data_IF_857596488271
#
_entry.id   IF_857596488271
#
_cell.length_a   1.000
_cell.length_b   1.000
_cell.length_c   1.000
_cell.angle_alpha   90.00
_cell.angle_beta   90.00
_cell.angle_gamma   90.00
#
_symmetry.space_group_name_H-M   'P 1'
#
loop_
_entity.id
_entity.type
_entity.pdbx_description
1 polymer ?
#
# COMPACT_ATOMS: atom_id res chain seq x y z
N UNK A 1 5.09 10.22 4.38
CA UNK A 1 4.61 9.69 5.56
C UNK A 1 3.83 8.90 5.61
N UNK A 2 3.62 7.77 6.95
CA UNK A 2 3.05 6.89 7.17
C UNK A 2 1.56 7.07 7.10
N UNK A 3 0.62 6.10 6.57
CA UNK A 3 -0.52 6.46 6.27
C UNK A 3 -1.81 5.93 7.30
N UNK A 4 -1.67 6.83 8.23
CA UNK A 4 -2.45 6.36 9.96
C UNK A 4 -3.76 6.22 9.75
N UNK A 5 -4.38 6.80 9.30
CA UNK A 5 -5.71 6.77 8.90
C UNK A 5 -6.48 6.06 8.31
N UNK A 6 -5.71 5.29 6.96
CA UNK A 6 -6.33 4.40 6.09
C UNK A 6 -5.93 2.71 6.60
N UNK A 7 -4.81 2.32 7.53
CA UNK A 7 -4.57 1.56 8.87
C UNK A 7 -5.85 1.46 9.79
N UNK A 8 -5.78 2.83 10.44
CA UNK A 8 -6.44 2.78 11.48
C UNK A 8 -8.41 2.09 10.73
N UNK A 9 -8.56 2.47 9.60
CA UNK A 9 -10.36 2.40 9.09
C UNK A 9 -10.11 0.86 8.67
N UNK A 10 -8.99 0.41 8.32
CA UNK A 10 -8.95 -1.26 7.54
C UNK A 10 -9.22 -2.32 8.84
N UNK A 11 -8.42 -1.30 9.68
CA UNK A 11 -8.45 -2.42 10.87
C UNK A 11 -9.81 -2.52 11.71
N UNK A 12 -10.29 -1.62 11.50
CA UNK A 12 -12.32 -1.31 12.28
C UNK A 12 -13.25 -2.14 10.81
N UNK A 13 -12.24 -2.59 9.59
CA UNK A 13 -13.24 -2.89 8.76
C UNK A 13 -14.23 -2.12 8.05
N UNK A 14 -13.91 -0.49 7.91
CA UNK A 14 -13.98 0.41 7.25
C UNK A 14 -13.68 1.08 6.52
N UNK A 15 -13.59 2.23 5.29
CA UNK A 15 -12.82 2.89 4.64
C UNK A 15 -12.83 4.33 4.39
N UNK A 16 -12.22 5.45 3.93
CA UNK A 16 -12.71 6.72 4.09
C UNK A 16 -13.89 7.04 3.05
N UNK A 17 -14.23 6.07 1.91
CA UNK A 17 -15.42 6.42 1.23
C UNK A 17 -16.42 5.92 1.94
N UNK A 18 -16.68 5.10 3.01
CA UNK A 18 -17.45 4.64 3.87
C UNK A 18 -18.05 5.74 4.82
N UNK A 19 -16.35 6.36 5.73
CA UNK A 19 -16.36 7.47 6.57
C UNK A 19 -16.91 8.57 5.75
N UNK A 20 -16.73 8.96 4.59
CA UNK A 20 -17.49 10.29 3.91
C UNK A 20 -18.44 10.36 3.57
N UNK A 21 -19.53 9.11 3.28
CA UNK A 21 -20.52 8.57 3.15
C UNK A 21 -21.30 9.32 4.43
N UNK A 22 -20.98 8.84 5.31
CA UNK A 22 -21.75 8.90 7.02
C UNK A 22 -21.02 10.17 7.67
N UNK A 23 -20.53 10.87 7.72
CA UNK A 23 -19.46 12.13 7.92
C UNK A 23 -19.93 12.79 6.79
N UNK A 24 -20.03 14.48 7.29
CA UNK A 24 -20.24 15.18 6.77
C UNK A 24 -18.38 16.02 5.61
N UNK A 25 -17.68 15.06 5.83
CA UNK A 25 -16.18 15.07 5.50
C UNK A 25 -16.24 14.90 4.23
N UNK A 26 -15.41 15.94 3.45
CA UNK A 26 -15.60 15.35 1.93
C UNK A 26 -14.15 14.66 1.79
N UNK A 27 -14.14 13.77 0.52
CA UNK A 27 -12.93 12.91 0.34
C UNK A 27 -11.81 13.14 0.18
N UNK A 28 -11.81 14.37 -0.16
CA UNK A 28 -10.94 15.44 -0.56
C UNK A 28 -9.74 15.66 0.95
N UNK A 29 -10.70 16.22 2.11
CA UNK A 29 -10.24 16.26 3.36
C UNK A 29 -9.42 14.95 3.85
N UNK A 30 -10.27 13.85 4.00
CA UNK A 30 -10.04 12.38 4.23
C UNK A 30 -8.62 12.50 3.60
N UNK A 31 -8.61 12.55 2.33
CA UNK A 31 -6.94 12.62 1.70
C UNK A 31 -6.29 13.30 2.37
N UNK A 32 -6.13 14.64 2.44
CA UNK A 32 -5.22 15.38 3.30
C UNK A 32 -4.96 14.86 4.40
N UNK A 33 -5.82 14.38 5.44
CA UNK A 33 -5.43 13.57 6.60
C UNK A 33 -4.78 12.48 6.77
N UNK A 34 -4.74 11.70 5.92
CA UNK A 34 -3.60 10.48 6.02
C UNK A 34 -2.50 10.92 5.52
N UNK A 35 -2.04 12.08 5.66
CA UNK A 35 -0.30 12.35 5.48
C UNK A 35 -0.38 13.41 6.51
N UNK A 36 -1.26 13.54 7.74
CA UNK A 36 -1.16 14.57 8.82
C UNK A 36 -1.00 13.48 9.61
N UNK A 37 -0.36 13.82 11.07
CA UNK A 37 -0.10 13.51 11.94
C UNK A 37 -1.52 13.47 12.93
N UNK A 38 -1.87 12.05 13.43
CA UNK A 38 -3.21 11.82 14.07
C UNK A 38 -3.35 13.30 15.26
N UNK A 39 -2.45 13.42 15.67
CA UNK A 39 -1.99 14.70 17.03
C UNK A 39 -2.91 16.32 16.57
N UNK A 40 -2.78 16.44 15.21
CA UNK A 40 -3.31 17.32 14.77
C UNK A 40 -4.72 17.39 13.73
N UNK A 41 -5.72 16.24 14.49
CA UNK A 41 -7.10 16.20 13.68
C UNK A 41 -7.45 16.63 14.41
N UNK A 42 -8.59 17.60 13.66
CA UNK A 42 -9.56 18.18 14.76
C UNK A 42 -10.83 17.22 15.30
N UNK A 43 -11.21 17.75 16.40
CA UNK A 43 -12.35 17.30 17.37
C UNK A 43 -13.27 16.86 16.14
N UNK A 44 -13.45 17.44 15.61
CA UNK A 44 -14.89 16.82 14.86
C UNK A 44 -14.61 15.65 13.53
N UNK A 45 -13.10 15.40 13.01
CA UNK A 45 -13.12 14.08 12.69
C UNK A 45 -12.89 13.19 13.51
N UNK A 46 -12.14 13.16 14.91
CA UNK A 46 -12.32 12.70 15.36
C UNK A 46 -13.66 11.68 16.17
N UNK A 47 -14.74 12.85 16.00
CA UNK A 47 -16.21 12.60 16.39
C UNK A 47 -16.27 11.66 15.40
N UNK A 48 -16.52 12.45 14.32
CA UNK A 48 -17.11 11.47 12.93
C UNK A 48 -16.52 9.88 12.83
N UNK A 49 -14.99 9.87 13.11
CA UNK A 49 -14.08 8.44 13.50
C UNK A 49 -14.98 7.53 14.55
N UNK A 50 -15.41 8.20 15.45
CA UNK A 50 -16.13 7.92 16.76
C UNK A 50 -17.47 6.87 16.45
N UNK A 51 -18.07 8.08 15.54
CA UNK A 51 -19.66 7.81 15.28
C UNK A 51 -19.32 6.58 14.17
N UNK A 52 -18.11 6.44 13.59
CA UNK A 52 -18.07 5.25 12.51
C UNK A 52 -17.81 4.05 12.62
N UNK A 53 -17.13 4.20 13.95
CA UNK A 53 -16.21 2.78 14.42
C UNK A 53 -17.22 2.50 16.20
N UNK A 54 -17.47 3.39 16.55
CA UNK A 54 -18.27 3.00 17.45
C UNK A 54 -17.24 3.12 18.78
N UNK A 55 -16.29 3.68 19.12
CA UNK A 55 -15.23 3.62 19.65
C UNK A 55 -14.79 5.53 20.02
N UNK A 56 -14.67 5.53 21.56
CA UNK A 56 -14.72 6.99 21.94
C UNK A 56 -13.14 7.58 21.07
N UNK A 57 -13.58 8.95 21.11
CA UNK A 57 -12.41 9.47 20.52
C UNK A 57 -10.87 9.45 20.84
N UNK A 58 -10.71 9.45 22.29
CA UNK A 58 -9.64 9.14 23.29
C UNK A 58 -8.90 8.19 22.59
N UNK A 59 -9.54 7.25 23.03
CA UNK A 59 -9.46 5.30 22.16
C UNK A 59 -8.97 5.39 20.80
N UNK A 60 -9.45 6.30 19.90
CA UNK A 60 -9.31 6.38 18.54
C UNK A 60 -7.66 6.93 18.64
N UNK A 61 -7.70 7.75 18.93
CA UNK A 61 -6.01 9.01 18.99
C UNK A 61 -5.02 7.89 19.76
N UNK A 62 -5.12 7.12 20.66
CA UNK A 62 -4.42 6.73 21.45
C UNK A 62 -4.06 5.26 20.13
N UNK A 63 -5.08 4.43 20.06
CA UNK A 63 -5.13 3.59 18.44
C UNK A 63 -3.85 4.13 17.10
N UNK A 64 -4.08 5.36 16.73
CA UNK A 64 -3.89 5.69 16.08
C UNK A 64 -2.37 6.51 16.33
N UNK A 65 -2.07 6.43 17.75
CA UNK A 65 -0.14 7.11 17.97
C UNK A 65 0.32 5.88 17.98
N UNK A 66 -0.11 4.55 18.27
CA UNK A 66 0.13 3.04 18.19
C UNK A 66 0.87 2.88 16.99
N UNK A 67 -0.41 3.38 15.82
CA UNK A 67 -0.08 2.55 14.37
C UNK A 67 1.02 3.47 13.70
N UNK A 68 1.36 5.24 14.00
CA UNK A 68 1.98 5.95 14.00
C UNK A 68 3.49 5.19 14.50
N UNK A 69 3.72 5.16 15.42
CA UNK A 69 4.95 5.01 16.46
C UNK A 69 5.45 3.25 15.99
N UNK A 70 4.74 2.67 15.11
CA UNK A 70 4.81 1.15 15.04
C UNK A 70 5.12 0.96 13.68
N UNK A 71 6.11 -0.41 13.57
CA UNK A 71 6.09 -1.10 11.97
C UNK A 71 4.77 -1.09 11.47
N UNK A 72 3.35 -1.24 11.64
CA UNK A 72 2.46 -1.67 11.20
C UNK A 72 2.20 -0.65 9.57
N UNK A 73 2.14 -1.75 8.59
CA UNK A 73 2.16 -1.05 7.20
C UNK A 73 0.67 -1.24 6.92
N UNK A 74 0.31 -0.23 5.88
CA UNK A 74 -0.93 -0.39 4.82
C UNK A 74 -1.05 -2.05 4.09
N UNK A 75 -1.67 -2.94 4.28
CA UNK A 75 -1.98 -3.86 3.59
C UNK A 75 -2.86 -3.42 2.66
N UNK A 76 -2.69 -3.29 0.96
CA UNK A 76 -3.22 -3.68 0.34
C UNK A 76 -3.51 -5.04 -0.40
N UNK A 77 -5.22 -4.86 -0.05
CA UNK A 77 -5.85 -6.33 -1.04
C UNK A 77 -6.62 -6.86 -2.11
N UNK A 78 -6.62 -5.49 -2.66
CA UNK A 78 -7.65 -5.14 -4.11
C UNK A 78 -6.62 -4.45 -4.73
N UNK A 79 -6.91 -4.23 -6.01
CA UNK A 79 -5.75 -3.55 -7.22
C UNK A 79 -6.62 -2.03 -7.06
N UNK A 80 -7.58 -1.49 -6.57
CA UNK A 80 -7.92 -0.30 -6.46
C UNK A 80 -7.30 0.03 -5.23
N UNK A 81 -7.22 -0.83 -3.99
CA UNK A 81 -6.42 0.07 -3.01
C UNK A 81 -4.65 -0.04 -3.78
N UNK A 82 -4.15 -0.63 -4.44
CA UNK A 82 -2.80 -0.66 -4.66
C UNK A 82 -2.45 0.42 -6.41
N UNK A 83 -3.67 1.19 -6.74
CA UNK A 83 -3.78 1.78 -7.54
C UNK A 83 -4.06 2.94 -6.32
N UNK A 84 -4.82 3.52 -5.75
CA UNK A 84 -4.61 4.96 -4.81
C UNK A 84 -3.35 4.61 -3.71
N UNK A 85 -2.92 3.72 -3.40
CA UNK A 85 -1.51 3.85 -2.78
C UNK A 85 -0.72 4.18 -3.37
N UNK A 86 -0.24 3.90 -4.97
CA UNK A 86 0.97 4.19 -5.55
C UNK A 86 0.47 5.50 -6.44
N UNK A 87 -0.55 6.06 -6.22
CA UNK A 87 -1.20 7.55 -6.77
C UNK A 87 -0.85 8.25 -5.31
N UNK A 88 -0.97 7.78 -4.41
CA UNK A 88 -0.74 8.76 -3.05
C UNK A 88 0.85 8.69 -2.83
N UNK A 89 1.55 8.01 -4.03
CA UNK A 89 2.94 8.18 -3.18
C UNK A 89 3.34 7.59 -2.30
N UNK A 90 2.56 7.08 -1.04
CA UNK A 90 3.01 6.31 -0.05
C UNK A 90 4.32 5.75 -0.42
N UNK A 91 5.02 6.30 1.27
CA UNK A 91 6.05 5.31 1.98
C UNK A 91 6.63 4.14 1.76
N UNK A 92 5.51 3.13 2.62
CA UNK A 92 5.94 1.72 2.33
C UNK A 92 4.44 1.56 2.49
N UNK A 93 4.24 0.32 2.07
CA UNK A 93 2.65 -0.13 2.13
C UNK A 93 3.10 -2.09 1.64
N UNK A 94 2.44 -3.03 2.09
CA UNK A 94 2.21 -4.15 1.73
C UNK A 94 1.20 -5.10 0.59
N UNK A 95 1.46 -5.36 -0.31
CA UNK A 95 0.44 -5.97 -1.01
C UNK A 95 0.08 -7.64 -0.35
N UNK A 96 -1.08 -7.74 0.10
CA UNK A 96 -1.80 -8.89 0.91
C UNK A 96 -2.61 -9.69 -0.19
N UNK A 97 -2.45 -10.74 0.21
CA UNK A 97 -3.76 -11.97 -0.14
C UNK A 97 -3.34 -12.16 -1.83
N UNK A 98 -4.93 -13.13 -2.21
CA UNK A 98 -5.08 -13.86 -3.86
C UNK A 98 -4.44 -13.28 -4.91
N UNK A 99 -3.71 -12.02 -5.25
CA UNK A 99 -3.07 -11.77 -6.22
C UNK A 99 -1.76 -11.97 -6.18
N UNK A 100 -1.41 -12.90 -5.22
CA UNK A 100 -0.18 -14.02 -5.39
C UNK A 100 -0.41 -15.29 -6.35
N UNK A 101 -1.70 -15.04 -5.80
CA UNK A 101 -2.37 -17.05 -6.16
C UNK A 101 -1.89 -16.42 -7.64
N UNK A 102 -2.67 -15.71 -8.26
CA UNK A 102 -2.26 -15.79 -9.89
C UNK A 102 -0.65 -15.82 -10.79
N UNK A 103 0.29 -15.25 -9.79
CA UNK A 103 1.34 -15.91 -9.68
C UNK A 103 1.69 -17.25 -10.05
N UNK A 104 1.43 -17.80 -8.55
CA UNK A 104 1.22 -19.59 -8.43
C UNK A 104 0.86 -20.35 -9.35
N UNK A 105 -0.23 -19.59 -10.12
CA UNK A 105 -0.63 -20.54 -11.14
C UNK A 105 0.32 -21.31 -12.31
N UNK A 106 1.62 -20.15 -12.35
CA UNK A 106 3.17 -20.77 -13.38
C UNK A 106 4.07 -20.98 -12.37
N UNK A 107 3.72 -22.22 -12.11
CA UNK A 107 5.08 -23.29 -11.37
C UNK A 107 6.59 -23.46 -12.81
N UNK A 108 6.42 -22.93 -13.60
CA UNK A 108 7.12 -23.07 -14.35
C UNK A 108 8.65 -21.79 -14.54
N UNK A 109 8.04 -21.33 -13.32
CA UNK A 109 9.23 -19.82 -12.75
C UNK A 109 10.76 -20.57 -11.82
N UNK A 110 11.10 -21.98 -12.49
CA UNK A 110 12.34 -22.90 -12.13
C UNK A 110 13.27 -22.44 -13.34
N UNK A 111 13.23 -21.89 -14.66
CA UNK A 111 14.31 -21.18 -15.19
C UNK A 111 14.63 -19.71 -15.00
N UNK A 112 14.89 -18.98 -14.18
CA UNK A 112 14.42 -17.64 -14.48
C UNK A 112 15.93 -17.43 -13.14
N UNK A 113 16.75 -18.24 -12.30
CA UNK A 113 17.57 -17.94 -11.18
C UNK A 113 18.71 -18.64 -12.06
N UNK A 114 18.45 -19.29 -13.10
CA UNK A 114 20.21 -20.16 -13.40
C UNK A 114 20.48 -19.02 -14.88
N UNK A 115 19.87 -17.72 -15.42
CA UNK A 115 20.15 -17.05 -16.53
C UNK A 115 20.15 -15.45 -15.87
N UNK A 116 20.02 -15.17 -14.63
CA UNK A 116 19.86 -13.75 -14.14
C UNK A 116 21.12 -13.45 -13.28
N UNK A 117 21.84 -14.28 -13.08
CA UNK A 117 22.92 -14.36 -11.99
C UNK A 117 24.59 -13.97 -12.27
N UNK A 118 24.62 -13.92 -13.59
CA UNK A 118 25.80 -13.51 -14.20
C UNK A 118 25.64 -11.91 -14.24
N UNK A 119 26.49 -11.18 -13.20
CA UNK A 119 26.66 -10.37 -13.13
C UNK A 119 26.24 -8.81 -12.47
N UNK A 120 25.76 -8.55 -11.46
CA UNK A 120 26.54 -8.06 -10.29
C UNK A 120 25.87 -7.66 -9.09
N UNK A 121 26.70 -7.74 -7.76
CA UNK A 121 26.62 -8.10 -6.47
C UNK A 121 26.01 -6.79 -5.86
N UNK A 122 24.90 -6.17 -5.85
CA UNK A 122 24.75 -4.95 -4.94
C UNK A 122 23.44 -5.31 -3.69
N UNK A 123 23.96 -5.47 -2.90
CA UNK A 123 23.04 -5.70 -1.27
C UNK A 123 21.69 -7.11 -1.01
N UNK A 124 21.87 -7.70 -0.31
CA UNK A 124 20.51 -9.06 0.34
C UNK A 124 19.82 -7.86 0.60
N UNK A 125 18.70 -8.06 -0.13
CA UNK A 125 17.48 -7.70 0.66
C UNK A 125 16.37 -6.69 0.02
N UNK A 126 16.66 -6.45 -1.36
CA UNK A 126 15.96 -5.90 -2.25
C UNK A 126 16.83 -6.18 -3.35
N UNK A 127 16.00 -6.86 -4.41
CA UNK A 127 16.09 -7.43 -5.53
C UNK A 127 15.88 -5.83 -6.71
N UNK A 128 17.09 -5.05 -7.17
CA UNK A 128 16.95 -4.49 -8.36
C UNK A 128 16.46 -4.94 -9.41
N UNK A 129 15.51 -5.67 -9.41
CA UNK A 129 14.44 -6.62 -10.38
C UNK A 129 13.62 -6.34 -10.60
N UNK A 130 13.98 -5.05 -11.46
CA UNK A 130 12.91 -4.50 -13.02
C UNK A 130 11.93 -5.66 -13.29
N UNK A 131 13.30 -7.28 -13.77
CA UNK A 131 12.01 -7.75 -13.93
C UNK A 131 11.22 -8.69 -13.54
N UNK A 132 11.25 -8.85 -11.95
CA UNK A 132 9.75 -9.41 -11.21
C UNK A 132 8.87 -8.24 -11.26
N UNK A 133 9.35 -6.99 -10.88
CA UNK A 133 8.26 -6.04 -11.24
C UNK A 133 7.72 -6.08 -12.26
N UNK A 134 8.26 -5.68 -13.32
CA UNK A 134 7.47 -5.85 -14.75
C UNK A 134 6.73 -7.22 -14.95
N UNK A 135 7.09 -8.24 -14.85
CA UNK A 135 6.26 -9.82 -14.49
C UNK A 135 5.48 -9.90 -13.87
N UNK A 136 5.41 -9.18 -12.33
CA UNK A 136 4.46 -9.01 -11.78
C UNK A 136 3.25 -7.64 -12.68
N UNK A 137 3.20 -6.73 -12.72
CA UNK A 137 2.93 -5.87 -13.49
C UNK A 137 2.12 -6.43 -14.67
N UNK A 138 2.97 -6.95 -15.65
CA UNK A 138 2.15 -7.26 -17.13
C UNK A 138 1.66 -8.65 -16.64
N UNK A 139 1.01 -9.51 -15.55
CA UNK A 139 -0.08 -10.34 -14.91
C UNK A 139 -1.19 -9.72 -14.53
N UNK A 140 -1.18 -8.47 -13.90
CA UNK A 140 -1.87 -7.30 -13.82
C UNK A 140 -2.23 -6.60 -14.68
N UNK A 141 -1.49 -6.55 -15.95
CA UNK A 141 -2.04 -5.08 -17.15
C UNK A 141 -2.53 -5.52 -18.19
N UNK A 142 -3.71 -5.94 -18.97
CA UNK A 142 -3.81 -6.70 -20.07
C UNK A 142 -3.25 -5.35 -21.23
N UNK A 143 -2.82 -6.58 -22.04
CA UNK A 143 -2.13 -5.60 -23.36
C UNK A 143 -2.50 -4.51 -23.75
N UNK A 144 -3.82 -4.19 -23.70
CA UNK A 144 -4.75 -3.17 -24.05
C UNK A 144 -4.74 -2.24 -23.31
N UNK A 145 -5.04 -2.27 -21.95
CA UNK A 145 -5.25 -1.44 -20.70
C UNK A 145 -4.27 -0.24 -20.41
N UNK A 146 -4.31 0.69 -21.48
CA UNK A 146 -3.45 2.30 -20.99
C UNK A 146 -3.76 2.74 -19.50
N UNK A 147 -4.56 2.82 -18.63
CA UNK A 147 -4.56 3.07 -17.88
C UNK A 147 -3.22 2.02 -16.45
N UNK A 148 -3.38 0.91 -16.97
CA UNK A 148 -2.55 -0.23 -16.21
C UNK A 148 -1.63 0.14 -16.38
N UNK A 149 -0.79 0.13 -17.97
CA UNK A 149 0.71 0.46 -18.27
C UNK A 149 1.02 1.49 -17.73
N UNK A 150 0.41 2.73 -17.58
CA UNK A 150 0.84 4.09 -16.52
C UNK A 150 1.08 3.80 -14.84
N UNK A 151 0.40 2.82 -14.62
CA UNK A 151 0.54 2.56 -13.17
C UNK A 151 1.66 1.96 -13.20
N UNK A 152 1.91 0.76 -14.02
CA UNK A 152 3.35 0.00 -14.09
C UNK A 152 4.06 0.64 -13.93
N UNK A 153 4.22 1.98 -15.18
CA UNK A 153 5.60 2.76 -15.00
C UNK A 153 5.63 3.25 -13.96
N UNK A 154 4.54 3.98 -13.24
CA UNK A 154 4.58 4.91 -11.72
C UNK A 154 5.64 3.89 -11.23
N UNK A 155 4.97 2.62 -10.69
CA UNK A 155 5.57 1.64 -9.98
C UNK A 155 6.73 1.70 -10.42
N UNK A 156 7.47 1.17 -11.31
CA UNK A 156 8.55 0.70 -11.76
C UNK A 156 9.08 2.44 -11.34
N UNK A 157 8.82 3.05 -11.37
CA UNK A 157 10.04 4.81 -11.16
C UNK A 157 9.92 4.77 -9.91
N UNK A 158 8.97 4.82 -9.11
CA UNK A 158 8.66 5.21 -7.95
C UNK A 158 9.16 4.14 -6.41
N UNK A 159 9.24 3.07 -7.20
CA UNK A 159 9.12 2.19 -6.03
C UNK A 159 9.99 0.52 -5.74
N UNK A 160 10.48 0.30 -4.74
CA UNK A 160 10.85 -1.61 -4.83
C UNK A 160 10.86 -2.08 -4.26
N UNK A 161 10.37 -3.58 -4.50
CA UNK A 161 9.71 -4.47 -3.95
C UNK A 161 11.18 -4.93 -3.35
N UNK A 162 10.41 -5.66 -1.55
CA UNK A 162 10.68 -7.06 -1.41
C UNK A 162 9.74 -8.16 -1.26
N UNK A 163 9.71 -8.91 -1.79
CA UNK A 163 9.03 -10.33 -1.59
C UNK A 163 9.31 -10.70 -0.23
N UNK A 164 8.57 -10.77 0.69
CA UNK A 164 8.70 -10.84 2.46
C UNK A 164 8.04 -12.86 2.39
N UNK A 165 6.83 -13.26 1.56
CA UNK A 165 6.36 -14.48 1.49
C UNK A 165 5.74 -14.51 0.72
N UNK A 166 5.03 -15.86 0.21
CA UNK A 166 4.51 -16.90 -0.55
C UNK A 166 3.43 -15.67 -1.08
N UNK A 167 2.48 -14.80 0.05
CA UNK A 167 1.44 -14.14 0.31
C UNK A 167 1.21 -12.54 0.11
N UNK A 168 3.22 -11.97 0.46
CA UNK A 168 3.09 -10.97 0.74
C UNK A 168 4.26 -10.26 0.31
N UNK A 169 3.76 -9.06 -0.77
CA UNK A 169 5.29 -8.51 -1.17
C UNK A 169 4.91 -6.64 -0.54
N UNK A 170 6.09 -6.15 0.04
CA UNK A 170 6.67 -4.71 0.59
C UNK A 170 6.74 -3.88 -0.48
N UNK A 171 6.28 -2.80 -0.74
CA UNK A 171 6.84 -2.16 -1.76
C UNK A 171 7.25 -0.68 -0.93
N UNK A 172 8.57 -0.22 -1.51
CA UNK A 172 8.77 0.87 -0.59
C UNK A 172 9.35 1.90 -1.40
N UNK A 173 8.49 3.20 -1.52
CA UNK A 173 9.08 4.15 -1.80
C UNK A 173 10.58 4.53 -1.99
N UNK A 174 11.09 5.04 -3.63
CA UNK A 174 12.65 4.96 -3.50
C UNK A 174 12.86 6.19 -2.87
N UNK A 175 12.18 7.58 -2.59
CA UNK A 175 12.09 8.47 -2.43
C UNK A 175 12.70 8.85 -0.84
N UNK A 176 12.41 7.39 -0.09
CA UNK A 176 13.22 7.56 1.43
C UNK A 176 14.41 6.97 1.23
N UNK A 177 15.01 6.39 0.18
CA UNK A 177 16.94 6.23 -0.39
C UNK A 177 17.38 7.24 -0.44
N UNK A 178 16.98 8.15 -0.28
CA UNK A 178 17.91 9.55 -0.72
C UNK A 178 17.40 10.79 0.05
#
# INVERSE_FOLDING_TARGET
MKNVLDIYLKENGTNRNQLAKKSNISGKELKKLTRKDPENYSADIMVAISQEVGISPGQILDRMLVIRNSDILYHATTIDELIEKVEEQEDEFILDGSFTQFVNKTKNIMDFEDKAVRGNPIYPGFATGNSFLYQFLKKLTSKDDKEMQKLEQKILDNYKMKILNDHQTLFRNKILDY
#
